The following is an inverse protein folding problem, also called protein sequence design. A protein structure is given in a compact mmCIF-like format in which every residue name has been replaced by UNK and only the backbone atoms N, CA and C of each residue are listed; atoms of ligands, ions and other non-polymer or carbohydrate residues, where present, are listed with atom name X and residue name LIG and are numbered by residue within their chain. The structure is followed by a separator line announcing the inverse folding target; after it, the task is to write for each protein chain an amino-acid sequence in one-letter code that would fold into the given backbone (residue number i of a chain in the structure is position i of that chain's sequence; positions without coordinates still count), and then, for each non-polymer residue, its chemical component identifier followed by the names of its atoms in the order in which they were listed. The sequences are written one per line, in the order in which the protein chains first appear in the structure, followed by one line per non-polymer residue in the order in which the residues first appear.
data_IF_550323741067
#
_entry.id   IF_550323741067
#
_cell.length_a   1.000
_cell.length_b   1.000
_cell.length_c   1.000
_cell.angle_alpha   90.00
_cell.angle_beta   90.00
_cell.angle_gamma   90.00
#
_symmetry.space_group_name_H-M   'P 1'
#
loop_
_entity.id
_entity.type
_entity.pdbx_description
1 polymer ?
#
# COMPACT_ATOMS: atom_id res chain seq x y z
N UNK A 1 60.62 23.47 28.39
CA UNK A 1 59.22 23.43 27.89
C UNK A 1 59.43 22.18 27.32
N UNK A 2 59.01 21.26 27.78
CA UNK A 2 59.10 19.58 27.31
C UNK A 2 57.85 19.65 26.08
N UNK A 3 58.04 19.48 24.71
CA UNK A 3 57.45 19.96 23.39
C UNK A 3 55.97 18.61 23.60
N UNK A 4 55.39 18.86 23.55
CA UNK A 4 54.31 17.81 23.65
C UNK A 4 54.51 17.06 22.47
N UNK A 5 55.24 15.84 22.03
CA UNK A 5 55.33 15.23 21.06
C UNK A 5 54.08 14.54 20.71
N UNK A 6 53.72 14.59 19.06
CA UNK A 6 52.47 13.65 18.78
C UNK A 6 52.25 12.40 19.10
N UNK A 7 53.96 11.94 19.32
CA UNK A 7 53.93 9.94 19.58
C UNK A 7 53.30 9.60 21.22
N UNK A 8 53.84 10.16 21.61
CA UNK A 8 54.17 10.99 23.30
C UNK A 8 51.89 10.69 23.70
N UNK A 9 51.46 11.86 22.94
CA UNK A 9 50.09 11.72 23.13
C UNK A 9 49.42 10.36 22.84
N UNK A 10 49.94 10.23 21.39
CA UNK A 10 49.12 8.68 21.24
C UNK A 10 49.63 7.84 21.85
N UNK A 11 50.64 7.67 22.26
CA UNK A 11 50.95 6.58 23.11
C UNK A 11 50.37 6.55 24.61
N UNK A 12 49.99 7.88 25.18
CA UNK A 12 49.29 8.01 26.35
C UNK A 12 47.55 6.94 26.08
N UNK A 13 47.19 8.35 25.03
CA UNK A 13 45.69 7.82 24.41
C UNK A 13 45.29 6.36 24.29
N UNK A 14 46.80 5.78 23.03
CA UNK A 14 46.33 4.17 23.26
C UNK A 14 46.58 3.48 23.87
N UNK A 15 47.89 3.48 25.21
CA UNK A 15 48.61 2.63 25.54
C UNK A 15 48.27 2.82 27.29
N UNK A 16 47.17 2.97 27.99
CA UNK A 16 46.17 3.11 29.01
C UNK A 16 45.12 2.51 28.88
N UNK A 17 44.78 1.55 30.26
CA UNK A 17 43.47 0.61 30.04
C UNK A 17 42.46 1.41 30.13
N UNK A 18 42.66 2.37 30.92
CA UNK A 18 41.31 3.75 30.67
C UNK A 18 41.58 4.17 29.22
N UNK A 19 42.36 5.34 28.89
CA UNK A 19 42.12 5.38 27.16
C UNK A 19 41.96 4.13 26.46
N UNK A 20 41.86 2.94 26.49
CA UNK A 20 41.63 1.74 25.55
C UNK A 20 40.49 1.60 25.68
N UNK A 21 40.11 1.66 27.19
CA UNK A 21 38.38 1.37 27.56
C UNK A 21 37.43 2.58 26.54
N UNK A 22 38.00 4.01 27.03
CA UNK A 22 36.99 5.33 26.57
C UNK A 22 36.98 5.32 24.96
N UNK A 23 38.24 4.58 24.65
CA UNK A 23 38.14 4.38 23.26
C UNK A 23 37.45 3.70 22.44
N UNK A 24 37.34 2.23 23.13
CA UNK A 24 36.10 1.10 22.58
C UNK A 24 35.20 1.88 22.87
N UNK A 25 34.74 2.19 24.09
CA UNK A 25 33.17 2.70 24.52
C UNK A 25 32.81 3.73 22.89
N UNK A 26 33.52 4.57 22.66
CA UNK A 26 33.20 5.70 21.71
C UNK A 26 32.94 5.21 20.36
N UNK A 27 34.12 4.22 19.89
CA UNK A 27 33.82 3.39 18.60
C UNK A 27 32.60 2.83 18.58
N UNK A 28 32.62 1.73 19.79
CA UNK A 28 31.18 1.21 19.96
C UNK A 28 30.04 1.99 19.57
N UNK A 29 29.71 3.11 20.27
CA UNK A 29 28.68 3.83 20.34
C UNK A 29 28.54 4.49 18.55
N UNK A 30 29.97 4.94 18.26
CA UNK A 30 29.94 5.41 16.93
C UNK A 30 28.89 4.66 15.91
N UNK A 31 29.63 3.29 15.92
CA UNK A 31 29.11 1.85 15.07
C UNK A 31 27.58 2.03 15.53
N UNK A 32 27.16 1.82 16.57
CA UNK A 32 25.54 1.92 16.83
C UNK A 32 24.80 2.66 16.49
N UNK A 33 25.89 4.17 16.68
CA UNK A 33 24.63 5.40 16.09
C UNK A 33 24.70 5.21 15.11
N UNK A 34 25.46 4.87 13.92
CA UNK A 34 25.46 4.46 12.34
C UNK A 34 24.65 3.61 11.66
N UNK A 35 24.41 2.15 12.73
CA UNK A 35 23.56 1.27 12.66
C UNK A 35 22.08 1.86 12.76
N UNK A 36 21.81 2.27 13.64
CA UNK A 36 20.53 3.05 14.33
C UNK A 36 19.95 4.40 13.10
N UNK A 37 21.13 4.83 12.44
CA UNK A 37 21.10 5.48 11.76
C UNK A 37 20.46 4.85 10.23
N UNK A 38 21.55 3.95 10.16
CA UNK A 38 20.86 2.92 8.61
C UNK A 38 19.55 2.01 9.08
N UNK A 39 19.13 1.75 10.18
CA UNK A 39 17.90 0.80 10.47
C UNK A 39 17.00 1.94 10.51
N UNK A 40 16.48 3.28 10.59
CA UNK A 40 15.60 4.16 10.36
C UNK A 40 15.63 4.89 9.55
N UNK A 41 17.05 4.56 8.04
CA UNK A 41 16.30 5.38 6.77
C UNK A 41 16.42 3.46 5.99
N UNK A 42 14.80 3.88 5.50
CA UNK A 42 14.58 2.92 4.04
C UNK A 42 16.04 3.25 3.12
N UNK A 43 16.58 1.87 2.89
CA UNK A 43 17.50 1.27 2.00
C UNK A 43 16.96 1.69 -0.06
N UNK A 44 15.89 1.03 0.20
CA UNK A 44 14.80 1.63 -1.28
C UNK A 44 13.72 2.01 -0.89
N UNK A 45 13.00 3.15 -1.59
CA UNK A 45 11.76 3.77 -1.60
C UNK A 45 11.36 3.14 -2.50
N UNK A 46 10.66 1.67 -2.78
CA UNK A 46 10.07 1.41 -4.01
C UNK A 46 8.79 1.39 -3.98
N UNK A 47 8.39 3.03 -4.46
CA UNK A 47 6.79 2.64 -4.10
C UNK A 47 6.57 2.07 -5.42
N UNK A 48 5.90 0.73 -5.97
CA UNK A 48 4.81 0.55 -7.27
C UNK A 48 4.28 1.37 -7.88
N UNK A 49 4.01 1.49 -9.32
CA UNK A 49 3.75 2.15 -9.85
C UNK A 49 2.59 2.73 -9.59
N UNK A 50 2.07 4.17 -9.61
CA UNK A 50 0.50 4.43 -9.22
C UNK A 50 -0.08 3.68 -10.51
N UNK A 51 0.17 3.95 -11.66
CA UNK A 51 -0.71 3.25 -13.19
C UNK A 51 0.05 1.86 -13.27
N UNK A 52 -1.19 1.52 -14.08
CA UNK A 52 -0.64 0.08 -13.79
C UNK A 52 -1.72 -1.06 -14.64
N UNK A 53 -1.82 -1.74 -15.81
CA UNK A 53 -2.76 -2.20 -16.30
C UNK A 53 -3.20 -3.06 -16.38
N UNK A 54 -4.53 -3.67 -16.10
CA UNK A 54 -5.37 -4.81 -16.03
C UNK A 54 -5.74 -5.81 -16.13
N UNK A 55 -5.36 -5.50 -18.04
CA UNK A 55 -5.82 -6.11 -19.13
C UNK A 55 -7.21 -5.99 -19.68
N UNK A 56 -7.92 -6.23 -20.75
CA UNK A 56 -8.72 -5.83 -21.60
C UNK A 56 -10.65 -5.64 -21.04
N UNK A 57 -11.44 -5.22 -21.47
CA UNK A 57 -12.69 -4.90 -20.93
C UNK A 57 -13.58 -6.54 -21.22
N UNK A 58 -12.75 -7.14 -22.63
CA UNK A 58 -13.32 -8.39 -22.49
C UNK A 58 -12.55 -9.37 -22.09
N UNK A 59 -11.74 -9.25 -21.15
CA UNK A 59 -11.22 -10.74 -20.55
C UNK A 59 -12.30 -11.04 -18.90
N UNK A 60 -12.84 -9.73 -18.93
CA UNK A 60 -13.84 -9.74 -17.44
C UNK A 60 -15.50 -9.78 -17.66
N UNK A 61 -15.94 -11.32 -17.30
CA UNK A 61 -17.08 -11.97 -17.53
C UNK A 61 -18.17 -10.80 -16.53
N UNK A 62 -19.42 -10.80 -16.83
CA UNK A 62 -20.15 -10.39 -15.98
C UNK A 62 -20.43 -11.08 -14.81
N UNK A 63 -20.92 -10.33 -13.93
CA UNK A 63 -20.61 -10.28 -12.22
C UNK A 63 -19.60 -11.12 -11.73
N UNK A 64 -18.06 -10.84 -12.33
CA UNK A 64 -17.18 -11.07 -12.38
C UNK A 64 -16.30 -10.22 -11.58
N UNK A 65 -15.33 -11.02 -10.31
CA UNK A 65 -14.66 -10.19 -9.53
C UNK A 65 -13.09 -10.95 -9.76
N UNK A 66 -12.48 -10.32 -9.82
CA UNK A 66 -10.96 -10.65 -10.40
C UNK A 66 -10.00 -9.66 -9.24
N UNK A 67 -9.71 -11.71 -8.21
CA UNK A 67 -8.96 -11.41 -7.46
C UNK A 67 -6.97 -11.24 -7.71
N UNK A 68 -6.79 -11.58 -8.75
CA UNK A 68 -5.45 -11.55 -9.59
C UNK A 68 -4.64 -10.25 -8.99
N UNK A 69 -4.79 -9.22 -8.95
CA UNK A 69 -4.50 -8.00 -8.79
C UNK A 69 -4.14 -7.75 -7.11
N UNK A 70 -4.73 -8.44 -6.21
CA UNK A 70 -5.19 -7.87 -5.29
C UNK A 70 -3.70 -8.09 -4.58
N UNK A 71 -2.68 -8.80 -4.43
CA UNK A 71 -1.54 -9.10 -4.15
C UNK A 71 -0.32 -8.23 -4.19
N UNK A 72 -0.28 -7.73 -5.43
CA UNK A 72 0.30 -7.02 -6.38
C UNK A 72 0.11 -5.31 -6.15
N UNK A 73 -1.80 -5.36 -6.46
CA UNK A 73 -1.59 -4.04 -6.26
C UNK A 73 -2.84 -3.33 -5.57
N UNK A 74 -3.29 -4.33 -4.78
CA UNK A 74 -4.03 -3.99 -3.73
C UNK A 74 -5.56 -3.70 -3.67
N UNK A 75 -5.86 -4.52 -5.36
CA UNK A 75 -7.16 -4.12 -5.75
C UNK A 75 -8.12 -5.08 -5.99
N UNK A 76 -9.47 -5.33 -6.17
CA UNK A 76 -10.41 -6.34 -7.63
C UNK A 76 -10.80 -4.96 -8.17
N UNK A 77 -10.69 -5.93 -9.57
CA UNK A 77 -11.10 -5.59 -10.85
C UNK A 77 -12.98 -5.86 -10.97
N UNK A 78 -13.66 -5.25 -10.79
CA UNK A 78 -15.05 -5.83 -10.83
C UNK A 78 -15.71 -5.07 -12.02
N UNK A 79 -16.76 -6.49 -12.89
CA UNK A 79 -17.97 -5.81 -13.79
C UNK A 79 -18.78 -6.88 -13.29
N UNK A 80 -19.83 -5.18 -12.66
CA UNK A 80 -20.86 -6.01 -12.07
C UNK A 80 -21.99 -4.13 -12.13
N UNK A 81 -22.99 -4.53 -12.24
CA UNK A 81 -23.89 -3.43 -12.00
C UNK A 81 -23.82 -2.29 -11.17
N UNK A 82 -23.70 -1.22 -10.94
CA UNK A 82 -24.20 -0.19 -10.24
C UNK A 82 -25.01 0.95 -10.35
N UNK A 83 -26.53 0.51 -9.53
CA UNK A 83 -27.32 1.51 -10.00
C UNK A 83 -28.11 1.43 -11.25
N UNK A 84 -28.05 -0.11 -11.48
CA UNK A 84 -28.43 -0.35 -13.10
C UNK A 84 -28.12 -0.31 -14.38
N UNK A 85 -26.60 0.14 -13.92
CA UNK A 85 -25.58 0.34 -15.44
C UNK A 85 -24.50 -0.38 -15.50
N UNK A 86 -24.07 -1.74 -16.23
CA UNK A 86 -22.94 -2.47 -16.28
C UNK A 86 -21.92 -1.36 -16.56
N UNK A 87 -20.83 -1.88 -15.75
CA UNK A 87 -19.23 -1.18 -15.35
C UNK A 87 -18.22 -1.83 -15.08
N UNK A 88 -17.40 -1.47 -15.40
CA UNK A 88 -15.85 -2.23 -14.81
C UNK A 88 -15.69 -0.78 -13.86
N UNK A 89 -14.88 -1.78 -12.59
CA UNK A 89 -14.40 -0.49 -11.57
C UNK A 89 -13.32 -1.22 -10.43
N UNK A 90 -12.26 -0.30 -10.67
CA UNK A 90 -11.20 -1.43 -9.62
C UNK A 90 -11.66 -0.42 -8.30
N UNK A 91 -11.99 -1.46 -7.49
CA UNK A 91 -12.08 -1.42 -6.00
C UNK A 91 -10.84 -1.27 -5.40
N UNK A 92 -10.21 -0.68 -4.12
CA UNK A 92 -9.74 -0.38 -3.17
C UNK A 92 -9.71 -1.92 -2.34
N UNK A 93 -8.87 -2.88 -2.16
CA UNK A 93 -8.85 -4.34 -1.20
C UNK A 93 -8.51 -3.86 0.12
N UNK A 94 -9.22 -2.34 0.65
CA UNK A 94 -8.73 -2.04 2.05
C UNK A 94 -9.63 -1.75 2.89
N UNK A 95 -10.35 -2.39 3.88
CA UNK A 95 -11.68 -2.26 4.41
C UNK A 95 -11.78 -0.59 5.26
N UNK A 96 -12.90 0.09 5.47
CA UNK A 96 -13.07 1.38 5.67
C UNK A 96 -13.26 1.25 6.83
N UNK A 97 -12.99 0.39 7.87
CA UNK A 97 -12.73 0.31 9.36
C UNK A 97 -11.44 0.76 9.75
N UNK A 98 -10.81 -0.11 9.89
CA UNK A 98 -9.05 0.12 10.11
C UNK A 98 -7.99 -0.65 9.08
N UNK A 99 -8.68 -0.46 7.81
CA UNK A 99 -7.48 -0.92 6.91
C UNK A 99 -7.28 -2.24 6.54
N UNK A 100 -7.86 -3.56 7.49
CA UNK A 100 -7.86 -4.90 6.84
C UNK A 100 -8.18 -5.06 5.59
N UNK A 101 -7.43 -6.04 5.13
CA UNK A 101 -8.05 -6.30 3.59
C UNK A 101 -8.77 -7.42 3.44
N UNK A 102 -10.15 -7.21 3.30
CA UNK A 102 -11.47 -8.24 2.92
C UNK A 102 -10.75 -9.21 2.12
N UNK A 103 -11.68 -10.44 2.26
CA UNK A 103 -11.51 -11.80 1.02
C UNK A 103 -12.93 -11.75 0.69
N UNK A 104 -12.86 -11.78 -1.04
CA UNK A 104 -13.95 -12.13 -1.90
C UNK A 104 -14.41 -13.34 -1.48
N UNK A 105 -15.73 -13.70 -1.18
CA UNK A 105 -15.97 -15.25 -1.29
C UNK A 105 -17.28 -15.42 -2.35
N UNK A 106 -16.54 -16.38 -2.83
CA UNK A 106 -17.03 -16.78 -4.42
C UNK A 106 -18.67 -16.73 -4.56
N UNK A 107 -18.68 -18.17 -2.95
CA UNK A 107 -19.95 -18.39 -3.00
C UNK A 107 -21.09 -18.26 -2.08
N UNK A 108 -20.53 -17.00 -1.65
CA UNK A 108 -21.63 -15.97 -0.93
C UNK A 108 -21.34 -14.87 -2.04
N UNK A 109 -21.40 -14.40 -3.02
CA UNK A 109 -20.99 -13.21 -3.82
C UNK A 109 -20.65 -11.74 -3.07
N UNK A 110 -20.22 -12.06 -2.06
CA UNK A 110 -19.63 -10.69 -1.23
C UNK A 110 -18.30 -10.37 -1.04
N UNK A 111 -17.98 -9.69 -0.31
CA UNK A 111 -16.41 -8.98 0.52
C UNK A 111 -16.96 -9.37 1.90
N UNK A 112 -15.92 -10.08 2.78
CA UNK A 112 -15.85 -9.73 4.33
C UNK A 112 -14.63 -9.68 4.73
N UNK A 113 -14.36 -8.84 5.91
CA UNK A 113 -13.26 -8.61 6.74
C UNK A 113 -12.89 -9.32 7.37
N UNK A 114 -11.65 -10.05 7.83
CA UNK A 114 -11.80 -11.25 8.51
C UNK A 114 -11.56 -10.79 9.99
N UNK A 115 -11.16 -9.24 10.00
CA UNK A 115 -10.27 -8.44 11.63
C UNK A 115 -11.06 -8.16 12.06
N UNK A 116 -12.87 -7.88 11.57
CA UNK A 116 -13.97 -7.65 12.39
C UNK A 116 -15.31 -7.36 12.18
N UNK A 117 -15.37 -8.85 10.83
CA UNK A 117 -16.84 -8.91 10.40
C UNK A 117 -17.60 -7.77 9.09
N UNK A 118 -16.81 -7.07 8.92
CA UNK A 118 -17.32 -5.99 7.91
C UNK A 118 -17.45 -6.63 6.72
N UNK A 119 -18.87 -6.49 6.32
CA UNK A 119 -19.47 -7.16 5.15
C UNK A 119 -19.66 -6.24 3.56
N UNK A 120 -19.14 -5.96 2.44
CA UNK A 120 -19.82 -5.41 1.52
C UNK A 120 -20.12 -5.97 0.14
N UNK A 121 -20.92 -5.74 -0.33
CA UNK A 121 -21.78 -6.61 -1.21
C UNK A 121 -20.40 -6.39 -2.51
N UNK A 122 -21.10 -7.21 -3.73
CA UNK A 122 -20.41 -7.01 -4.83
C UNK A 122 -19.39 -5.62 -5.70
N UNK A 123 -20.59 -4.35 -5.31
CA UNK A 123 -20.27 -3.27 -5.87
C UNK A 123 -19.44 -2.55 -4.78
N UNK A 124 -19.07 -3.18 -3.95
CA UNK A 124 -17.72 -2.37 -2.90
C UNK A 124 -19.02 -1.68 -1.34
N UNK A 125 -20.45 -1.80 -1.85
CA UNK A 125 -21.17 -0.71 -0.60
C UNK A 125 -21.47 -2.04 0.35
N UNK A 126 -20.82 -1.06 1.79
CA UNK A 126 -21.13 -1.60 2.93
C UNK A 126 -22.56 -2.21 2.97
N UNK A 127 -22.75 -3.43 3.73
CA UNK A 127 -24.17 -3.82 4.17
C UNK A 127 -24.08 -3.77 5.59
N UNK A 128 -22.59 -4.69 6.33
CA UNK A 128 -22.45 -5.17 7.63
C UNK A 128 -21.39 -4.47 8.70
N UNK A 129 -21.45 -3.65 9.35
CA UNK A 129 -20.76 -3.14 10.08
C UNK A 129 -19.08 -3.65 10.96
N UNK A 130 -18.49 -3.30 11.32
CA UNK A 130 -18.27 -2.05 11.59
C UNK A 130 -17.78 -0.99 10.97
N UNK A 131 -17.57 -1.60 9.43
CA UNK A 131 -17.01 -0.35 8.17
C UNK A 131 -18.47 0.76 8.58
N UNK A 132 -17.90 1.90 8.36
CA UNK A 132 -18.78 2.89 8.49
C UNK A 132 -19.23 3.48 6.67
N UNK A 133 -18.44 3.09 5.87
CA UNK A 133 -18.47 3.34 4.64
C UNK A 133 -18.05 2.62 3.70
N UNK A 134 -18.90 2.44 2.22
CA UNK A 134 -18.58 1.38 0.92
C UNK A 134 -16.71 1.54 0.91
N UNK A 135 -16.29 0.57 0.13
CA UNK A 135 -15.12 0.55 -0.21
C UNK A 135 -14.68 1.31 -1.57
N UNK A 136 -13.51 2.02 -1.30
CA UNK A 136 -12.93 3.10 -2.08
C UNK A 136 -13.00 2.56 -3.16
N UNK A 137 -13.24 3.88 -4.86
CA UNK A 137 -13.03 2.79 -6.19
C UNK A 137 -11.69 3.91 -6.39
N UNK A 138 -10.89 3.19 -7.67
CA UNK A 138 -9.65 4.05 -8.14
C UNK A 138 -9.74 4.38 -9.14
N UNK A 139 -9.03 5.30 -9.98
CA UNK A 139 -9.66 5.67 -11.28
C UNK A 139 -9.17 4.68 -12.11
N UNK A 140 -10.17 4.88 -13.32
CA UNK A 140 -9.94 3.44 -13.76
C UNK A 140 -10.09 3.93 -15.75
N UNK A 141 -9.33 3.71 -16.81
CA UNK A 141 -9.84 3.89 -18.11
C UNK A 141 -9.17 2.89 -18.79
N UNK A 142 -10.08 3.00 -20.49
CA UNK A 142 -9.69 2.69 -21.40
C UNK A 142 -8.11 3.43 -22.14
N UNK A 143 -7.06 2.43 -22.03
CA UNK A 143 -5.78 3.58 -22.51
C UNK A 143 -5.78 3.42 -24.11
N UNK A 144 -5.20 3.85 -24.41
CA UNK A 144 -5.12 4.02 -26.43
C UNK A 144 -4.46 2.65 -26.73
N UNK A 145 -3.86 1.71 -26.63
CA UNK A 145 -3.92 0.36 -26.47
C UNK A 145 -5.22 -0.51 -26.35
N UNK A 146 -6.33 0.03 -25.66
CA UNK A 146 -7.89 -0.94 -25.17
C UNK A 146 -7.09 -1.51 -24.38
N UNK A 147 -6.31 -1.67 -23.49
CA UNK A 147 -6.32 -2.46 -22.37
C UNK A 147 -7.05 -1.48 -20.73
N UNK A 148 -7.51 -2.04 -20.08
CA UNK A 148 -7.86 -1.29 -18.66
C UNK A 148 -6.49 -0.88 -18.23
N UNK A 149 -6.82 0.62 -17.56
CA UNK A 149 -5.89 1.45 -16.71
C UNK A 149 -6.10 2.10 -15.84
N UNK A 150 -5.37 1.20 -14.48
CA UNK A 150 -5.82 1.61 -13.23
C UNK A 150 -5.02 3.36 -12.67
N UNK A 151 -5.06 4.00 -12.33
CA UNK A 151 -5.03 5.14 -11.61
C UNK A 151 -4.85 5.39 -10.18
N UNK A 152 -3.88 4.52 -9.11
CA UNK A 152 -3.99 4.77 -7.59
C UNK A 152 -3.95 6.10 -7.30
N UNK A 153 -3.63 7.01 -7.46
CA UNK A 153 -3.44 8.58 -7.24
C UNK A 153 -4.50 9.04 -7.37
N UNK A 154 -5.51 8.45 -7.71
CA UNK A 154 -7.05 9.35 -7.68
C UNK A 154 -8.24 7.98 -6.72
N UNK A 155 -8.81 8.62 -6.02
CA UNK A 155 -9.67 8.03 -5.36
C UNK A 155 -10.93 8.62 -5.59
N UNK A 156 -11.75 7.38 -5.35
CA UNK A 156 -13.60 8.30 -5.47
C UNK A 156 -14.29 7.52 -4.25
N UNK A 157 -15.47 8.55 -3.39
CA UNK A 157 -15.55 7.62 -2.25
C UNK A 157 -17.69 8.07 -2.87
N UNK A 158 -18.09 6.75 -2.64
CA UNK A 158 -19.38 6.50 -2.39
C UNK A 158 -20.43 7.74 -2.23
N UNK A 159 -20.17 7.65 -0.91
CA UNK A 159 -20.78 8.75 0.06
C UNK A 159 -20.51 10.12 -0.21
N UNK A 160 -19.88 10.33 -1.21
CA UNK A 160 -19.21 11.94 -1.52
C UNK A 160 -20.30 11.71 -3.07
N UNK A 161 -20.85 11.27 -3.32
CA UNK A 161 -21.58 10.70 -4.74
C UNK A 161 -19.84 10.40 -5.71
N UNK A 162 -19.21 10.57 -6.05
CA UNK A 162 -18.12 10.46 -6.82
C UNK A 162 -18.04 9.10 -7.29
N UNK A 163 -18.65 8.29 -7.08
CA UNK A 163 -18.48 7.17 -7.91
C UNK A 163 -19.62 7.41 -9.39
N UNK A 164 -20.40 8.82 -9.23
CA UNK A 164 -20.86 8.91 -10.92
C UNK A 164 -19.71 9.85 -11.85
N UNK A 165 -18.28 9.97 -11.06
CA UNK A 165 -17.83 10.14 -12.37
C UNK A 165 -17.00 9.82 -13.01
N UNK A 166 -17.17 10.06 -14.45
CA UNK A 166 -16.36 8.90 -15.66
C UNK A 166 -15.37 8.35 -15.50
N UNK A 167 -14.51 8.84 -14.87
CA UNK A 167 -13.26 8.22 -14.15
C UNK A 167 -13.05 6.95 -13.06
N UNK A 168 -14.17 7.34 -12.41
CA UNK A 168 -14.33 6.21 -11.51
C UNK A 168 -14.46 4.61 -12.04
N UNK A 169 -15.09 4.58 -13.25
CA UNK A 169 -15.80 3.26 -13.61
C UNK A 169 -15.71 3.16 -15.57
N UNK A 170 -15.69 1.78 -15.98
CA UNK A 170 -15.32 2.38 -17.53
C UNK A 170 -16.92 1.35 -17.43
N UNK A 171 -17.92 1.89 -18.59
CA UNK A 171 -19.14 1.41 -18.80
C UNK A 171 -18.94 0.16 -19.96
N UNK A 172 -19.91 -0.66 -20.10
CA UNK A 172 -19.11 -2.09 -20.91
C UNK A 172 -21.09 -2.58 -21.30
#
# INVERSE_FOLDING_TARGET
EKGSDRRGFLSVLLGTPLAVGFTSLAVTHVLWLLGLARFLFPNVLTEPPTNFKVGFPGDYSPGQVEAKYKAQFGIWVVRFEYQGEPQIYALKSVCTHLGCTPNWLEGEQKFKCPCHGSGFYKDGVNFEGPAPRPLERYAIRVADDGQLEVDKSRKFNEELGQWADNSSFVPV
#
